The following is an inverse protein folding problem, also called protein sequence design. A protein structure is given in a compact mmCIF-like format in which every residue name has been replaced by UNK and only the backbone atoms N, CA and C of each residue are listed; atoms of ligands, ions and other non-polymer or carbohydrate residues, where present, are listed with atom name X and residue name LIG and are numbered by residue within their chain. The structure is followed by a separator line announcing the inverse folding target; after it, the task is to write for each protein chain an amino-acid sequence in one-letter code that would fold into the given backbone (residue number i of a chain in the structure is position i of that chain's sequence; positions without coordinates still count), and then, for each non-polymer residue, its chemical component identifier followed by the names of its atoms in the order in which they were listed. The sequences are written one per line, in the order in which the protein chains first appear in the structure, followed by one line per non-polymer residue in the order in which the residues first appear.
data_IF_805649780545
#
_entry.id   IF_805649780545
#
_cell.length_a   1.000
_cell.length_b   1.000
_cell.length_c   1.000
_cell.angle_alpha   90.00
_cell.angle_beta   90.00
_cell.angle_gamma   90.00
#
_symmetry.space_group_name_H-M   'P 1'
#
loop_
_entity.id
_entity.type
_entity.pdbx_description
1 polymer ?
#
# COMPACT_ATOMS: atom_id res chain seq x y z
N UNK A 1 -35.90 21.91 6.29
CA UNK A 1 -36.28 20.50 5.84
C UNK A 1 -35.81 20.56 4.49
N UNK A 2 -35.44 21.21 3.62
CA UNK A 2 -34.80 20.84 2.21
C UNK A 2 -32.80 20.53 2.27
N UNK A 3 -32.13 20.77 3.60
CA UNK A 3 -30.74 20.68 3.65
C UNK A 3 -30.70 19.52 4.03
N UNK A 4 -31.36 18.92 4.92
CA UNK A 4 -31.43 17.25 5.77
C UNK A 4 -31.54 16.45 4.58
N UNK A 5 -32.22 16.40 3.52
CA UNK A 5 -32.59 15.98 2.60
C UNK A 5 -31.63 15.45 1.32
N UNK A 6 -30.73 16.66 1.35
CA UNK A 6 -29.87 16.41 0.42
C UNK A 6 -28.53 16.18 0.92
N UNK A 7 -28.25 15.95 2.43
CA UNK A 7 -27.09 15.69 2.98
C UNK A 7 -27.82 14.18 2.86
N UNK A 8 -28.76 13.32 3.04
CA UNK A 8 -29.64 12.25 3.55
C UNK A 8 -29.03 11.38 1.94
N UNK A 9 -29.40 12.45 0.40
CA UNK A 9 -29.29 11.69 -0.62
C UNK A 9 -27.94 11.51 -1.07
N UNK A 10 -27.17 12.46 -0.46
CA UNK A 10 -25.50 12.70 -0.80
C UNK A 10 -24.73 11.60 -0.45
N UNK A 11 -25.16 11.22 1.04
CA UNK A 11 -24.42 10.03 1.88
C UNK A 11 -25.19 8.67 1.04
N UNK A 12 -26.48 8.28 1.04
CA UNK A 12 -26.83 7.33 0.15
C UNK A 12 -26.30 7.22 -1.11
N UNK A 13 -26.25 7.56 -1.60
CA UNK A 13 -25.59 7.98 -3.06
C UNK A 13 -23.64 7.67 -3.25
N UNK A 14 -22.97 7.66 -1.87
CA UNK A 14 -21.60 7.64 -1.66
C UNK A 14 -21.43 6.18 -1.08
N UNK A 15 -22.59 5.57 -0.47
CA UNK A 15 -22.74 4.41 -0.01
C UNK A 15 -23.24 3.50 -1.39
N UNK A 16 -23.58 3.61 -1.96
CA UNK A 16 -24.05 2.66 -3.45
C UNK A 16 -22.80 2.37 -3.95
N UNK A 17 -22.36 3.73 -4.54
CA UNK A 17 -21.02 3.68 -4.83
C UNK A 17 -19.88 2.63 -3.95
N UNK A 18 -20.07 2.85 -2.99
CA UNK A 18 -18.64 2.48 -2.81
C UNK A 18 -18.96 0.76 -2.56
N UNK A 19 -20.48 0.26 -2.16
CA UNK A 19 -20.66 -1.25 -2.59
C UNK A 19 -20.32 -1.22 -3.98
N UNK A 20 -20.96 -0.94 -4.70
CA UNK A 20 -20.19 -1.09 -6.10
C UNK A 20 -18.67 -1.40 -6.29
N UNK A 21 -17.83 -0.85 -5.91
CA UNK A 21 -16.61 -0.49 -6.00
C UNK A 21 -16.37 -1.67 -5.75
N UNK A 22 -16.87 -1.96 -3.86
CA UNK A 22 -16.23 -3.45 -3.50
C UNK A 22 -16.66 -4.82 -4.24
N UNK A 23 -17.78 -4.89 -4.93
CA UNK A 23 -18.37 -5.46 -5.30
C UNK A 23 -17.21 -5.94 -6.68
N UNK A 24 -16.66 -5.08 -7.50
CA UNK A 24 -16.05 -4.71 -8.62
C UNK A 24 -14.64 -5.44 -7.98
N UNK A 25 -13.74 -4.85 -6.97
CA UNK A 25 -12.55 -5.64 -6.52
C UNK A 25 -12.75 -7.10 -6.28
N UNK A 26 -13.66 -7.39 -5.15
CA UNK A 26 -14.21 -8.72 -4.99
C UNK A 26 -13.94 -9.71 -6.35
N UNK A 27 -14.72 -9.53 -7.70
CA UNK A 27 -14.60 -9.94 -8.66
C UNK A 27 -13.00 -10.05 -9.34
N UNK A 28 -12.26 -9.00 -9.02
CA UNK A 28 -11.03 -9.10 -9.84
C UNK A 28 -10.21 -9.95 -8.50
N UNK A 29 -10.08 -9.65 -7.43
CA UNK A 29 -9.76 -10.90 -6.68
C UNK A 29 -9.81 -12.38 -6.87
N UNK A 30 -10.96 -12.71 -7.51
CA UNK A 30 -11.39 -13.64 -7.71
C UNK A 30 -10.56 -14.25 -9.23
N UNK A 31 -10.35 -13.41 -9.61
CA UNK A 31 -10.07 -13.33 -11.21
C UNK A 31 -8.27 -13.85 -11.03
N UNK A 32 -8.33 -12.77 -10.49
CA UNK A 32 -6.38 -13.19 -9.62
C UNK A 32 -5.85 -14.55 -9.03
N UNK A 33 -6.74 -15.14 -8.27
CA UNK A 33 -6.99 -16.03 -7.62
C UNK A 33 -7.31 -17.49 -8.58
N UNK A 34 -7.54 -17.24 -9.89
CA UNK A 34 -8.05 -18.13 -10.83
C UNK A 34 -6.58 -17.55 -11.94
N UNK A 35 -5.52 -16.89 -11.80
CA UNK A 35 -4.21 -16.52 -12.65
C UNK A 35 -5.09 -15.99 -13.51
N UNK A 36 -6.15 -15.48 -13.85
CA UNK A 36 -6.58 -14.75 -15.02
C UNK A 36 -6.37 -13.05 -14.69
N UNK A 37 -5.24 -12.90 -14.54
CA UNK A 37 -4.66 -11.55 -14.49
C UNK A 37 -5.27 -10.59 -15.31
N UNK A 38 -5.22 -10.56 -16.60
CA UNK A 38 -6.34 -9.56 -17.56
C UNK A 38 -7.47 -9.24 -17.35
N UNK A 39 -8.39 -10.27 -16.66
CA UNK A 39 -9.67 -10.00 -16.29
C UNK A 39 -9.90 -9.41 -15.07
N UNK A 40 -8.72 -9.27 -14.40
CA UNK A 40 -8.63 -9.10 -13.02
C UNK A 40 -8.04 -7.38 -13.09
N UNK A 41 -7.08 -7.08 -13.72
CA UNK A 41 -6.78 -5.56 -14.28
C UNK A 41 -7.72 -5.02 -14.17
N UNK A 42 -8.71 -5.35 -15.53
CA UNK A 42 -9.82 -4.61 -16.30
C UNK A 42 -10.84 -4.70 -15.20
N UNK A 43 -11.17 -5.32 -14.18
CA UNK A 43 -11.97 -5.13 -13.02
C UNK A 43 -11.50 -3.99 -12.18
N UNK A 44 -10.28 -4.15 -11.33
CA UNK A 44 -9.49 -2.97 -10.64
C UNK A 44 -9.53 -1.96 -11.76
N UNK A 45 -9.36 -1.79 -12.86
CA UNK A 45 -9.45 -0.30 -13.63
C UNK A 45 -11.24 0.27 -13.58
N UNK A 46 -12.34 -0.59 -13.72
CA UNK A 46 -13.67 -0.28 -13.51
C UNK A 46 -13.68 -0.16 -12.43
N UNK A 47 -13.17 -0.25 -11.42
CA UNK A 47 -13.30 0.33 -9.83
C UNK A 47 -12.56 1.54 -10.01
N UNK A 48 -11.65 1.96 -10.62
CA UNK A 48 -11.09 3.64 -10.90
C UNK A 48 -11.70 4.38 -11.30
N UNK A 49 -12.81 3.72 -12.45
CA UNK A 49 -13.87 4.36 -13.17
C UNK A 49 -15.50 5.05 -12.69
N UNK A 50 -15.31 4.17 -11.59
CA UNK A 50 -16.44 4.42 -10.47
C UNK A 50 -16.27 5.31 -9.80
N UNK A 51 -14.90 4.86 -8.86
CA UNK A 51 -14.29 5.74 -8.11
C UNK A 51 -13.05 5.94 -7.90
N UNK A 52 -12.52 7.19 -8.45
CA UNK A 52 -11.09 7.27 -9.05
C UNK A 52 -9.98 7.91 -7.99
N UNK A 53 -11.15 7.94 -6.99
CA UNK A 53 -9.73 8.00 -5.42
C UNK A 53 -10.07 6.52 -4.90
N UNK A 54 -10.11 5.32 -5.16
CA UNK A 54 -10.41 3.78 -4.37
C UNK A 54 -8.55 3.41 -4.59
N UNK A 55 -8.26 3.80 -3.37
CA UNK A 55 -6.82 3.48 -3.01
C UNK A 55 -6.35 1.94 -3.05
N UNK A 56 -7.49 0.88 -2.91
CA UNK A 56 -7.58 -0.30 -2.57
C UNK A 56 -6.98 -0.82 -4.45
N UNK A 57 -7.97 -0.13 -5.37
CA UNK A 57 -7.50 -0.37 -6.85
C UNK A 57 -5.94 0.11 -7.22
N UNK A 58 -6.09 1.12 -6.89
CA UNK A 58 -4.43 1.15 -7.09
C UNK A 58 -3.71 0.29 -6.42
N UNK A 59 -3.83 -0.18 -5.24
CA UNK A 59 -2.79 -1.34 -4.29
C UNK A 59 -2.92 -2.42 -5.84
N UNK A 60 -4.00 -2.68 -5.78
CA UNK A 60 -3.99 -3.79 -6.37
C UNK A 60 -3.52 -3.92 -7.73
N UNK A 61 -3.20 -3.18 -8.19
CA UNK A 61 -2.80 -2.83 -10.03
C UNK A 61 -1.30 -2.90 -9.86
N UNK A 62 -0.95 -1.45 -8.80
CA UNK A 62 0.00 -1.82 -8.66
C UNK A 62 1.02 -3.03 -8.07
N UNK A 63 0.49 -4.10 -7.29
CA UNK A 63 0.90 -5.01 -6.52
C UNK A 63 1.17 -6.40 -7.99
N UNK A 64 0.00 -5.95 -9.23
CA UNK A 64 0.17 -6.82 -10.06
C UNK A 64 1.55 -6.38 -11.80
N UNK A 65 1.27 -5.19 -11.21
CA UNK A 65 2.81 -4.66 -12.15
C UNK A 65 3.87 -4.89 -11.65
N UNK A 66 4.21 -4.72 -10.24
CA UNK A 66 5.15 -5.43 -9.16
C UNK A 66 5.80 -6.69 -9.74
N UNK A 67 4.40 -7.57 -9.14
CA UNK A 67 4.77 -9.18 -9.43
C UNK A 67 5.27 -8.99 -11.14
N UNK A 68 5.16 -8.79 -12.02
CA UNK A 68 5.12 -8.92 -13.03
C UNK A 68 6.87 -8.35 -13.72
N UNK A 69 7.30 -7.12 -12.41
CA UNK A 69 8.89 -6.52 -12.97
C UNK A 69 8.32 -5.39 -13.70
N UNK A 70 6.91 -5.31 -13.92
CA UNK A 70 6.65 -3.57 -14.85
C UNK A 70 6.81 -3.04 -13.38
N UNK A 71 7.99 -2.30 -13.22
CA UNK A 71 8.16 -0.99 -12.26
C UNK A 71 7.71 -0.01 -12.42
N UNK A 72 7.91 0.49 -13.69
CA UNK A 72 7.31 1.87 -14.74
C UNK A 72 6.08 2.23 -14.48
N UNK A 73 5.21 0.92 -14.86
CA UNK A 73 3.95 1.61 -14.75
C UNK A 73 3.70 1.21 -13.62
N UNK A 74 3.87 0.93 -12.77
CA UNK A 74 3.45 0.87 -11.34
C UNK A 74 3.95 2.19 -10.62
N UNK A 75 4.82 2.55 -10.86
CA UNK A 75 5.72 3.74 -10.15
C UNK A 75 4.34 4.89 -10.59
N UNK A 76 4.03 4.92 -11.84
CA UNK A 76 3.21 5.76 -11.90
C UNK A 76 2.10 6.01 -11.19
N UNK A 77 1.30 4.30 -11.49
CA UNK A 77 0.67 4.37 -10.42
C UNK A 77 0.11 5.00 -9.53
N UNK A 78 1.29 4.43 -8.75
CA UNK A 78 1.22 4.46 -7.36
C UNK A 78 1.46 6.15 -7.11
N UNK A 79 2.26 6.89 -7.79
CA UNK A 79 2.65 8.32 -7.38
C UNK A 79 0.99 9.07 -7.50
N UNK A 80 0.32 8.49 -8.84
CA UNK A 80 -1.23 9.08 -9.14
C UNK A 80 -1.86 8.49 -8.10
N UNK A 81 -2.10 7.42 -7.26
CA UNK A 81 -2.60 7.02 -6.44
C UNK A 81 -2.77 7.55 -5.09
N UNK A 82 -1.41 8.14 -4.67
CA UNK A 82 -0.94 8.33 -3.60
C UNK A 82 -2.05 10.02 -3.95
N UNK A 83 -1.10 10.47 -4.36
CA UNK A 83 -1.51 11.95 -4.75
C UNK A 83 -3.15 12.27 -4.44
N UNK A 84 -3.94 11.40 -5.14
CA UNK A 84 -5.52 11.33 -5.33
C UNK A 84 -5.83 10.94 -4.06
N UNK A 85 -5.36 10.26 -3.36
CA UNK A 85 -5.80 9.69 -1.92
C UNK A 85 -5.27 9.99 -0.56
N UNK A 86 -3.98 11.28 -0.75
CA UNK A 86 -3.05 11.39 0.28
C UNK A 86 -4.26 12.30 1.18
N UNK A 87 -4.89 12.80 1.52
CA UNK A 87 -6.23 13.54 1.90
C UNK A 87 -7.06 12.74 2.71
N UNK A 88 -7.49 11.36 2.54
CA UNK A 88 -8.56 10.19 2.86
C UNK A 88 -7.92 10.22 3.89
N UNK A 89 -8.87 10.15 5.10
CA UNK A 89 -8.87 9.59 6.46
C UNK A 89 -9.01 8.50 6.63
N UNK A 90 -10.00 7.69 5.84
CA UNK A 90 -10.53 6.13 6.32
C UNK A 90 -9.28 4.92 5.53
N UNK A 91 -8.97 5.40 4.69
CA UNK A 91 -8.26 4.89 3.98
C UNK A 91 -6.50 4.55 3.92
N UNK A 92 -6.06 5.15 5.06
CA UNK A 92 -4.66 5.29 6.17
C UNK A 92 -4.16 3.92 5.83
N UNK A 93 -4.90 2.94 6.09
CA UNK A 93 -4.34 1.35 5.87
C UNK A 93 -3.79 1.58 4.43
N UNK A 94 -4.63 1.55 3.40
CA UNK A 94 -4.61 1.21 2.22
C UNK A 94 -3.11 2.07 1.59
N UNK A 95 -3.37 3.27 2.10
CA UNK A 95 -2.21 4.38 1.47
C UNK A 95 -1.36 4.28 1.77
N UNK A 96 -0.40 3.43 3.57
CA UNK A 96 0.13 3.33 3.93
C UNK A 96 0.66 1.86 2.91
N UNK A 97 0.55 1.13 2.49
CA UNK A 97 0.18 -0.08 1.21
C UNK A 97 0.78 0.31 0.52
N UNK A 98 -0.02 1.58 -0.22
CA UNK A 98 0.84 2.40 -1.31
C UNK A 98 2.30 2.62 -1.31
N UNK A 99 2.74 3.91 -0.17
CA UNK A 99 3.95 3.75 -0.15
C UNK A 99 4.69 2.51 0.26
N UNK A 100 4.49 1.52 0.71
CA UNK A 100 5.54 0.21 0.79
C UNK A 100 5.35 -0.16 -0.71
N UNK A 101 4.83 -0.63 -1.69
CA UNK A 101 5.02 -1.01 -2.34
C UNK A 101 5.90 0.12 -3.84
N UNK A 102 5.72 1.09 -3.21
CA UNK A 102 6.67 2.34 -3.92
C UNK A 102 8.29 2.50 -3.15
N UNK A 103 7.94 1.92 -1.78
CA UNK A 103 9.41 2.07 -1.00
C UNK A 103 10.09 0.79 -2.04
N UNK A 104 9.76 -0.56 -1.89
CA UNK A 104 10.02 -1.56 -2.75
C UNK A 104 10.70 -1.27 -3.92
N UNK A 105 10.05 -0.75 -4.94
CA UNK A 105 11.04 -0.24 -6.43
C UNK A 105 11.91 0.85 -6.11
N UNK A 106 11.66 1.75 -5.49
CA UNK A 106 13.06 2.67 -4.80
C UNK A 106 14.11 1.93 -4.33
N UNK A 107 13.91 0.06 -3.41
CA UNK A 107 14.85 -0.62 -2.85
C UNK A 107 15.13 -1.17 -4.08
N UNK A 108 14.46 -1.68 -5.35
CA UNK A 108 15.26 -2.60 -6.12
C UNK A 108 15.94 -1.58 -7.07
N UNK A 109 15.54 -0.45 -6.97
CA UNK A 109 16.82 0.93 -8.15
C UNK A 109 17.40 1.22 -7.10
N UNK A 110 18.16 0.72 -5.77
CA UNK A 110 19.16 0.80 -4.72
C UNK A 110 18.66 2.37 -4.47
N UNK A 111 17.85 3.61 -4.89
CA UNK A 111 17.37 4.51 -4.35
C UNK A 111 16.89 4.40 -3.01
N UNK A 112 17.92 3.75 -1.46
CA UNK A 112 17.91 3.71 -0.47
C UNK A 112 16.55 4.89 0.41
N UNK A 113 17.35 6.41 -0.07
CA UNK A 113 17.16 6.99 0.83
C UNK A 113 15.57 7.54 0.41
N UNK A 114 14.91 7.19 -0.93
CA UNK A 114 13.39 7.32 -1.09
C UNK A 114 12.81 6.20 -0.33
N UNK A 115 13.34 5.20 -0.53
CA UNK A 115 12.89 3.79 -0.03
C UNK A 115 12.42 3.98 1.35
N UNK A 116 13.57 4.71 2.03
CA UNK A 116 13.62 4.61 3.54
C UNK A 116 11.80 5.85 3.97
N UNK A 117 12.35 6.95 2.98
CA UNK A 117 11.18 8.35 3.03
C UNK A 117 10.08 7.62 2.94
N UNK A 118 9.62 6.64 1.96
CA UNK A 118 8.45 6.12 1.61
C UNK A 118 8.11 5.20 2.57
N UNK A 119 8.66 4.46 3.65
CA UNK A 119 8.55 3.73 4.00
C UNK A 119 8.52 4.07 5.96
N UNK A 120 9.14 5.47 6.18
CA UNK A 120 8.64 6.77 6.94
C UNK A 120 7.19 7.17 6.93
N UNK A 121 6.41 7.33 5.51
CA UNK A 121 4.73 7.85 5.52
C UNK A 121 4.25 6.24 5.68
N UNK A 122 4.85 5.43 5.09
CA UNK A 122 3.74 3.96 5.77
C UNK A 122 3.20 3.65 7.28
N UNK A 123 4.75 3.91 7.88
CA UNK A 123 4.69 3.47 9.39
C UNK A 123 3.58 5.03 9.77
N UNK A 124 3.94 5.96 9.55
CA UNK A 124 3.02 7.52 9.97
C UNK A 124 1.59 7.03 9.99
N UNK A 125 1.20 6.42 8.85
CA UNK A 125 0.01 6.31 8.31
C UNK A 125 -0.57 4.85 9.14
N UNK A 126 0.09 3.84 9.40
CA UNK A 126 -0.28 2.50 10.22
C UNK A 126 1.53 1.86 10.93
N UNK A 127 1.67 2.39 12.12
CA UNK A 127 2.04 2.21 13.38
C UNK A 127 1.79 0.91 13.84
N UNK A 128 1.44 0.17 13.29
CA UNK A 128 1.24 -1.16 14.10
C UNK A 128 1.15 -2.51 12.87
N UNK A 129 1.57 -1.86 11.37
CA UNK A 129 1.99 -2.85 10.75
C UNK A 129 3.33 -3.72 11.00
N UNK A 130 4.31 -4.27 11.53
CA UNK A 130 5.70 -4.85 11.72
C UNK A 130 6.11 -5.16 10.57
N UNK A 131 5.47 -4.99 9.55
CA UNK A 131 6.08 -5.52 7.81
C UNK A 131 7.24 -4.31 7.77
N UNK A 132 6.47 -3.12 8.13
CA UNK A 132 7.15 -1.89 7.44
C UNK A 132 8.47 -1.34 8.23
N UNK A 133 8.54 -1.86 9.96
CA UNK A 133 9.85 -1.60 10.27
C UNK A 133 10.89 -2.63 10.08
N UNK A 134 10.48 -4.06 9.53
CA UNK A 134 11.36 -5.06 9.04
C UNK A 134 11.49 -4.67 8.06
N UNK A 135 10.96 -4.04 6.99
CA UNK A 135 11.53 -3.34 5.81
C UNK A 135 12.42 -2.40 5.68
N UNK A 136 12.12 -1.25 6.66
CA UNK A 136 12.73 -0.45 6.72
C UNK A 136 14.10 -0.61 6.75
N UNK A 137 14.51 -1.62 8.12
CA UNK A 137 15.22 -2.39 8.69
C UNK A 137 16.21 -2.57 7.39
N UNK A 138 15.78 -3.08 6.48
CA UNK A 138 16.48 -3.84 5.40
C UNK A 138 17.06 -3.08 4.63
N UNK A 139 16.53 -1.96 4.35
CA UNK A 139 16.64 -0.73 3.38
C UNK A 139 17.97 -0.03 3.95
N UNK A 140 17.82 0.14 5.24
CA UNK A 140 18.78 1.21 6.38
C UNK A 140 19.93 0.49 6.21
N UNK A 141 19.85 -1.21 6.65
CA UNK A 141 20.97 -1.62 6.23
C UNK A 141 21.93 -1.73 4.91
N UNK A 142 21.00 -2.05 3.76
CA UNK A 142 21.66 -1.78 2.36
C UNK A 142 22.43 -0.45 2.43
N UNK A 143 22.00 0.68 3.17
CA UNK A 143 22.17 2.34 3.56
C UNK A 143 23.22 2.24 4.33
N UNK A 144 23.56 1.48 4.81
CA UNK A 144 24.83 1.46 5.53
C UNK A 144 24.16 2.29 7.81
N UNK A 145 23.26 2.26 8.07
CA UNK A 145 23.08 2.43 8.61
C UNK A 145 22.26 1.23 9.83
N UNK A 146 23.45 0.68 10.33
CA UNK A 146 23.55 -0.38 10.93
C UNK A 146 22.30 -0.14 12.42
N UNK A 147 22.50 1.03 12.95
CA UNK A 147 21.72 1.48 14.25
C UNK A 147 20.44 1.80 14.28
N UNK A 148 19.71 2.38 12.91
CA UNK A 148 18.45 2.56 12.35
C UNK A 148 18.11 0.76 12.26
N UNK A 149 18.93 0.43 11.67
CA UNK A 149 18.73 -0.90 11.30
C UNK A 149 18.14 -1.59 12.45
N UNK A 150 18.96 -2.17 13.44
CA UNK A 150 18.53 -2.82 14.55
C UNK A 150 17.42 -2.15 15.54
N UNK A 151 17.33 -0.85 15.87
CA UNK A 151 16.24 -0.32 16.46
C UNK A 151 14.86 -0.81 15.47
N UNK A 152 14.82 -0.75 14.37
CA UNK A 152 13.19 -1.06 13.34
C UNK A 152 13.30 -2.45 13.47
N UNK A 153 14.19 -3.64 13.53
CA UNK A 153 14.29 -4.58 14.02
C UNK A 153 13.68 -5.41 15.19
N UNK A 154 14.02 -4.52 16.45
CA UNK A 154 13.16 -4.69 17.71
C UNK A 154 12.28 -3.85 17.78
N UNK A 155 11.75 -3.13 16.84
CA UNK A 155 10.13 -2.62 16.99
C UNK A 155 9.51 -3.61 16.05
N UNK A 156 10.02 -4.15 15.02
CA UNK A 156 8.86 -5.30 14.54
C UNK A 156 8.98 -6.65 15.18
N UNK A 157 9.90 -7.32 15.79
CA UNK A 157 9.60 -8.05 17.10
C UNK A 157 9.28 -7.61 17.92
N UNK A 158 8.96 -6.58 18.33
CA UNK A 158 7.65 -6.01 19.50
C UNK A 158 6.28 -6.09 18.67
N UNK A 159 6.43 -5.80 17.95
CA UNK A 159 4.67 -6.10 17.07
C UNK A 159 4.62 -7.42 16.39
N UNK A 160 5.54 -8.35 16.84
CA UNK A 160 5.12 -9.64 16.74
C UNK A 160 5.62 -10.48 15.48
N UNK A 161 6.40 -9.81 14.48
CA UNK A 161 6.94 -10.39 13.58
C UNK A 161 7.97 -11.48 13.96
N UNK A 162 8.02 -12.65 13.89
CA UNK A 162 9.03 -13.43 13.93
C UNK A 162 10.15 -13.69 13.19
N UNK A 163 9.80 -13.40 11.66
CA UNK A 163 11.67 -13.15 10.76
C UNK A 163 12.43 -12.24 10.94
N UNK A 164 11.87 -11.20 11.96
CA UNK A 164 12.47 -10.27 11.97
C UNK A 164 13.57 -10.60 13.38
N UNK A 165 12.91 -11.36 14.00
CA UNK A 165 13.84 -12.01 15.24
C UNK A 165 15.81 -12.75 14.46
N UNK A 166 15.00 -12.87 14.06
CA UNK A 166 16.06 -13.86 13.28
C UNK A 166 17.03 -13.29 12.69
N UNK A 167 16.46 -12.21 11.69
CA UNK A 167 17.65 -11.28 11.33
C UNK A 167 18.36 -10.61 12.44
N UNK A 168 17.62 -10.37 13.28
CA UNK A 168 18.19 -9.54 14.84
C UNK A 168 19.22 -10.31 15.13
N UNK A 169 19.46 -11.45 15.13
CA UNK A 169 20.15 -12.08 16.26
C UNK A 169 21.72 -12.37 15.17
N UNK A 170 21.34 -12.34 13.76
CA UNK A 170 22.37 -12.55 12.84
C UNK A 170 23.43 -10.97 13.19
N UNK A 171 22.39 -9.93 13.21
CA UNK A 171 23.01 -8.62 12.64
C UNK A 171 23.51 -7.70 13.28
N UNK A 172 22.70 -7.84 14.74
CA UNK A 172 22.39 -6.73 15.83
C UNK A 172 23.06 -7.02 17.39
N UNK A 173 24.41 -7.93 17.03
CA UNK A 173 24.90 -8.32 18.26
C UNK A 173 26.22 -7.15 18.40
#
# INVERSE_FOLDING_TARGET
MKIVLVFVLGVCFSIQAQQKVNKILDKGDKKLAKLDTTAALSLYDKALVVDSACADAYAKISDVFVSRGNYSNAMELLNAGIRITADIPKDRKTISHLYSIRSFIHFTEENFHHAIQDLDQAIVLNTENPNYFYMRALVKRMNGDEKGCCKDLKKAIALGLKAADVYSQTYCN
#
